data_IF_826025193568
#
_entry.id   IF_826025193568
#
_cell.length_a   1.000
_cell.length_b   1.000
_cell.length_c   1.000
_cell.angle_alpha   90.00
_cell.angle_beta   90.00
_cell.angle_gamma   90.00
#
_symmetry.space_group_name_H-M   'P 1'
#
loop_
_entity.id
_entity.type
_entity.pdbx_description
1 polymer ?
#
# COMPACT_ATOMS: atom_id res chain seq x y z
N UNK A 1 -28.75 7.61 -3.83
CA UNK A 1 -29.21 7.87 -5.40
C UNK A 1 -28.78 8.91 -5.83
N UNK A 2 -28.67 10.21 -5.53
CA UNK A 2 -28.59 11.65 -5.25
C UNK A 2 -27.23 12.07 -6.47
N UNK A 3 -26.22 11.33 -6.54
CA UNK A 3 -25.34 11.36 -7.61
C UNK A 3 -25.48 10.87 -8.63
N UNK A 4 -26.12 9.84 -8.89
CA UNK A 4 -26.42 8.99 -10.80
C UNK A 4 -27.30 9.67 -11.16
N UNK A 5 -26.99 10.35 -12.64
CA UNK A 5 -27.60 10.74 -13.46
C UNK A 5 -28.48 9.91 -14.37
N UNK A 6 -27.91 9.24 -14.90
CA UNK A 6 -28.53 8.15 -15.45
C UNK A 6 -27.83 6.97 -15.05
N UNK A 7 -29.64 6.62 -14.63
CA UNK A 7 -29.14 5.26 -13.63
C UNK A 7 -28.93 3.77 -14.55
N UNK A 8 -29.33 3.69 -16.03
CA UNK A 8 -29.41 2.70 -17.27
C UNK A 8 -28.86 3.45 -18.54
N UNK A 9 -28.28 2.56 -19.20
CA UNK A 9 -27.60 3.35 -20.47
C UNK A 9 -27.45 2.36 -21.60
N UNK A 10 -28.27 2.10 -22.54
CA UNK A 10 -28.78 0.90 -23.34
C UNK A 10 -27.43 1.11 -24.48
N UNK A 11 -27.17 0.14 -25.17
CA UNK A 11 -26.24 0.03 -26.77
C UNK A 11 -24.89 0.92 -26.62
N UNK A 12 -24.57 0.41 -25.20
CA UNK A 12 -22.97 0.75 -24.85
C UNK A 12 -22.42 -0.57 -25.69
N UNK A 13 -20.81 0.13 -26.18
CA UNK A 13 -20.15 -1.16 -26.76
C UNK A 13 -19.29 -1.21 -25.89
N UNK A 14 -19.01 -2.35 -25.25
CA UNK A 14 -17.55 -2.73 -24.51
C UNK A 14 -16.79 -3.18 -25.69
N UNK A 15 -15.25 -2.01 -25.49
CA UNK A 15 -14.19 -2.66 -26.74
C UNK A 15 -13.56 -3.83 -26.07
N UNK A 16 -13.59 -5.00 -27.23
CA UNK A 16 -12.40 -5.70 -26.55
C UNK A 16 -11.14 -5.13 -26.49
N UNK A 17 -10.08 -6.25 -25.82
CA UNK A 17 -8.54 -5.83 -26.04
C UNK A 17 -8.02 -7.20 -27.14
N UNK A 18 -6.92 -6.71 -27.99
CA UNK A 18 -6.68 -7.39 -29.03
C UNK A 18 -7.00 -7.97 -30.19
N UNK A 19 -7.87 -7.28 -30.59
CA UNK A 19 -9.11 -7.62 -32.14
C UNK A 19 -9.87 -7.94 -31.76
N UNK A 20 -10.57 -8.62 -30.53
CA UNK A 20 -11.87 -8.79 -30.11
C UNK A 20 -13.30 -8.34 -30.51
N UNK A 21 -13.87 -8.72 -31.06
CA UNK A 21 -15.58 -7.71 -31.62
C UNK A 21 -15.81 -7.25 -30.28
N UNK A 22 -16.15 -6.31 -30.70
CA UNK A 22 -17.11 -5.35 -29.61
C UNK A 22 -18.09 -5.88 -29.14
N UNK A 23 -18.30 -5.95 -27.63
CA UNK A 23 -19.30 -6.56 -27.26
C UNK A 23 -20.57 -5.54 -26.91
N UNK A 24 -22.15 -5.26 -27.15
CA UNK A 24 -22.78 -4.69 -27.01
C UNK A 24 -23.71 -4.97 -25.89
N UNK A 25 -24.23 -4.23 -25.06
CA UNK A 25 -24.63 -4.34 -23.92
C UNK A 25 -25.62 -2.95 -23.40
N UNK A 26 -25.78 -3.29 -22.18
CA UNK A 26 -26.56 -2.16 -21.13
C UNK A 26 -25.46 -2.03 -20.27
N UNK A 27 -25.35 -0.73 -19.48
CA UNK A 27 -24.70 -0.23 -19.04
C UNK A 27 -25.46 0.20 -17.47
N UNK A 28 -25.48 -0.30 -16.17
CA UNK A 28 -26.30 0.25 -15.25
C UNK A 28 -25.24 0.80 -14.46
N UNK A 29 -25.76 1.55 -13.28
CA UNK A 29 -24.75 2.39 -12.38
C UNK A 29 -25.51 2.24 -11.40
N UNK A 30 -25.26 1.70 -10.41
CA UNK A 30 -25.25 1.97 -8.59
C UNK A 30 -24.49 2.78 -7.93
N UNK A 31 -24.91 3.12 -6.85
CA UNK A 31 -23.95 3.53 -5.71
C UNK A 31 -22.62 3.31 -5.46
N UNK A 32 -22.50 1.82 -5.82
CA UNK A 32 -21.39 1.12 -5.22
C UNK A 32 -20.48 0.44 -6.54
N UNK A 33 -21.09 0.27 -7.91
CA UNK A 33 -20.69 -0.78 -8.87
C UNK A 33 -21.32 0.18 -10.06
N UNK A 34 -20.22 0.28 -11.16
CA UNK A 34 -20.66 0.04 -12.83
C UNK A 34 -21.30 -1.20 -13.04
N UNK A 35 -22.13 -1.74 -13.85
CA UNK A 35 -22.41 -3.02 -13.92
C UNK A 35 -22.46 -2.62 -15.69
N UNK A 36 -21.88 -3.92 -16.48
CA UNK A 36 -22.17 -3.72 -17.97
C UNK A 36 -22.51 -5.49 -17.99
N UNK A 37 -24.47 -5.37 -18.57
CA UNK A 37 -24.75 -6.48 -19.46
C UNK A 37 -24.51 -7.09 -20.58
N UNK A 38 -24.36 -7.89 -21.25
CA UNK A 38 -24.54 -7.97 -22.58
C UNK A 38 -25.46 -8.29 -23.09
N UNK A 39 -26.06 -7.99 -24.20
CA UNK A 39 -27.02 -8.32 -24.86
C UNK A 39 -27.27 -9.60 -25.44
N UNK A 40 -28.29 -10.62 -25.57
CA UNK A 40 -28.97 -11.65 -25.48
C UNK A 40 -28.45 -11.35 -27.05
N UNK A 41 -27.64 -12.70 -27.72
CA UNK A 41 -27.21 -12.48 -29.29
C UNK A 41 -28.54 -13.65 -29.86
N UNK A 42 -29.54 -12.98 -30.83
CA UNK A 42 -30.81 -13.21 -31.16
C UNK A 42 -29.93 -14.89 -31.79
N UNK A 43 -28.91 -15.19 -32.78
CA UNK A 43 -27.80 -16.19 -33.41
C UNK A 43 -27.70 -17.40 -33.24
N UNK A 44 -27.16 -16.77 -31.43
CA UNK A 44 -26.40 -18.34 -30.45
C UNK A 44 -27.46 -18.61 -29.31
N UNK A 45 -27.88 -19.88 -28.63
CA UNK A 45 -27.97 -19.91 -27.81
C UNK A 45 -27.16 -20.41 -26.35
N UNK A 46 -26.14 -18.98 -26.72
CA UNK A 46 -25.50 -19.03 -25.50
C UNK A 46 -25.92 -17.84 -24.26
N UNK A 47 -26.59 -18.64 -23.41
CA UNK A 47 -27.27 -18.22 -22.42
C UNK A 47 -26.32 -17.78 -21.15
N UNK A 48 -25.04 -17.40 -21.50
CA UNK A 48 -24.24 -17.36 -20.76
C UNK A 48 -24.27 -15.47 -20.46
N UNK A 49 -25.07 -15.60 -19.96
CA UNK A 49 -25.06 -13.95 -19.02
C UNK A 49 -23.76 -13.17 -18.80
N UNK A 50 -22.63 -12.22 -19.72
CA UNK A 50 -21.88 -11.82 -19.78
C UNK A 50 -21.72 -10.32 -18.29
N UNK A 51 -21.58 -10.71 -17.58
CA UNK A 51 -21.84 -9.48 -16.48
C UNK A 51 -20.86 -9.17 -15.72
N UNK A 52 -20.28 -7.79 -16.22
CA UNK A 52 -18.97 -7.41 -15.87
C UNK A 52 -19.56 -6.11 -14.99
N UNK A 53 -19.13 -6.70 -13.35
CA UNK A 53 -19.45 -5.66 -12.23
C UNK A 53 -17.98 -5.24 -12.22
N UNK A 54 -17.71 -3.66 -12.09
CA UNK A 54 -16.87 -2.72 -11.78
C UNK A 54 -16.93 -1.81 -10.40
N UNK A 55 -16.43 -2.25 -9.09
CA UNK A 55 -16.70 -1.69 -8.00
C UNK A 55 -16.37 -0.17 -8.22
N UNK A 56 -16.92 0.63 -7.95
CA UNK A 56 -16.49 2.21 -7.72
C UNK A 56 -15.19 2.23 -7.46
N UNK A 57 -14.90 1.94 -6.06
CA UNK A 57 -13.54 1.68 -5.03
C UNK A 57 -12.63 1.20 -5.63
N UNK A 58 -12.67 0.51 -7.38
CA UNK A 58 -11.72 -0.03 -7.55
C UNK A 58 -11.40 0.88 -8.58
N UNK A 59 -11.97 1.48 -9.27
CA UNK A 59 -11.36 2.72 -10.19
C UNK A 59 -10.16 3.53 -10.17
N UNK A 60 -9.03 3.79 -10.57
CA UNK A 60 -8.20 4.54 -10.71
C UNK A 60 -8.04 5.88 -10.92
N UNK A 61 -8.23 5.70 -12.41
CA UNK A 61 -8.82 6.53 -13.17
C UNK A 61 -9.31 6.62 -14.26
N UNK A 62 -10.12 7.80 -14.96
CA UNK A 62 -10.81 7.91 -15.92
C UNK A 62 -10.92 9.10 -16.93
N UNK A 63 -10.76 8.38 -18.19
CA UNK A 63 -10.31 9.56 -19.35
C UNK A 63 -11.60 9.34 -20.30
N UNK A 64 -12.15 10.17 -20.51
CA UNK A 64 -12.73 10.68 -21.87
C UNK A 64 -11.53 10.95 -23.32
N UNK A 65 -11.89 9.92 -23.80
CA UNK A 65 -11.31 10.44 -24.93
C UNK A 65 -12.19 11.18 -26.54
N UNK A 66 -11.63 11.99 -27.06
CA UNK A 66 -12.76 12.96 -28.04
C UNK A 66 -13.03 11.80 -29.20
N UNK A 67 -14.42 11.62 -29.88
CA UNK A 67 -14.72 11.14 -30.79
C UNK A 67 -13.62 11.17 -31.86
N UNK A 68 -13.38 9.43 -32.16
CA UNK A 68 -12.16 9.15 -33.18
C UNK A 68 -13.04 9.04 -34.55
N UNK A 69 -13.17 10.05 -35.09
CA UNK A 69 -13.79 9.56 -36.73
C UNK A 69 -15.62 9.95 -36.17
N UNK A 70 -15.96 9.14 -37.27
CA UNK A 70 -17.38 8.78 -37.22
C UNK A 70 -17.93 8.02 -36.00
N UNK A 71 -17.34 7.88 -34.95
CA UNK A 71 -17.21 6.52 -33.45
C UNK A 71 -18.24 7.73 -32.42
N UNK A 72 -19.05 7.34 -32.34
CA UNK A 72 -19.14 7.91 -30.87
C UNK A 72 -18.59 8.18 -29.39
N UNK A 73 -19.00 8.91 -28.34
CA UNK A 73 -17.89 9.13 -27.56
C UNK A 73 -17.34 8.19 -26.47
N UNK A 74 -16.26 7.81 -26.33
CA UNK A 74 -15.01 7.15 -25.26
C UNK A 74 -14.69 7.18 -24.52
N UNK A 75 -15.19 6.05 -22.90
CA UNK A 75 -14.57 6.12 -21.67
C UNK A 75 -14.08 5.42 -21.40
N UNK A 76 -12.50 5.62 -21.25
CA UNK A 76 -12.06 4.59 -20.58
C UNK A 76 -11.67 4.67 -18.77
N UNK A 77 -12.27 3.64 -18.58
CA UNK A 77 -12.30 3.34 -17.25
C UNK A 77 -10.25 2.27 -16.58
N UNK A 78 -9.36 2.91 -16.21
CA UNK A 78 -8.09 2.21 -15.97
C UNK A 78 -9.04 2.11 -13.79
N UNK A 79 -8.54 0.42 -13.66
CA UNK A 79 -8.78 -0.06 -12.38
C UNK A 79 -7.39 -0.26 -11.85
N UNK A 80 -7.54 -0.46 -10.45
CA UNK A 80 -6.38 -0.22 -9.42
C UNK A 80 -6.13 -2.01 -9.54
N UNK A 81 -6.24 -3.04 -10.22
CA UNK A 81 -6.21 -4.48 -10.61
C UNK A 81 -5.39 -4.38 -11.92
N UNK A 82 -5.31 -3.23 -12.44
CA UNK A 82 -4.50 -2.90 -14.14
C UNK A 82 -5.10 -3.70 -14.88
N UNK A 83 -6.58 -3.42 -15.03
CA UNK A 83 -7.95 -3.40 -16.19
C UNK A 83 -7.81 -2.42 -16.53
N UNK A 84 -7.96 -2.69 -18.10
CA UNK A 84 -8.14 -1.30 -18.53
C UNK A 84 -9.73 -1.56 -19.69
N UNK A 85 -11.02 -0.75 -19.43
CA UNK A 85 -12.24 -0.66 -20.13
C UNK A 85 -12.39 0.33 -20.54
N UNK A 86 -12.83 -0.11 -21.86
CA UNK A 86 -13.35 1.02 -23.23
C UNK A 86 -14.63 0.63 -23.57
N UNK A 87 -15.08 2.01 -23.19
CA UNK A 87 -16.98 2.00 -22.94
C UNK A 87 -17.29 3.12 -24.49
N UNK A 88 -17.66 2.63 -25.17
CA UNK A 88 -18.15 3.35 -26.27
C UNK A 88 -20.04 3.69 -26.01
N UNK A 89 -20.16 5.23 -26.39
CA UNK A 89 -21.55 5.20 -26.15
C UNK A 89 -22.32 5.79 -27.60
N UNK A 90 -23.65 5.71 -27.79
CA UNK A 90 -23.85 6.19 -29.06
C UNK A 90 -24.22 7.71 -28.63
N UNK A 91 -24.76 8.31 -27.75
CA UNK A 91 -24.76 9.82 -27.39
C UNK A 91 -23.94 10.52 -26.30
N UNK A 92 -23.06 11.46 -26.46
CA UNK A 92 -22.83 12.64 -25.93
C UNK A 92 -23.22 12.83 -24.44
N UNK A 93 -24.16 13.06 -24.74
CA UNK A 93 -24.96 13.29 -23.14
C UNK A 93 -24.73 12.24 -22.00
N UNK A 94 -25.10 10.72 -22.46
CA UNK A 94 -24.87 9.72 -21.37
C UNK A 94 -23.49 9.12 -21.41
N UNK A 95 -22.31 9.77 -22.00
CA UNK A 95 -21.12 9.41 -21.83
C UNK A 95 -21.00 10.81 -20.84
N UNK A 96 -21.19 11.96 -20.45
CA UNK A 96 -20.80 13.02 -19.79
C UNK A 96 -21.58 12.27 -18.63
N UNK A 97 -22.67 12.13 -18.67
CA UNK A 97 -23.96 11.84 -17.40
C UNK A 97 -23.01 11.07 -16.91
N UNK A 98 -22.76 9.88 -17.09
CA UNK A 98 -21.62 8.47 -16.43
C UNK A 98 -20.88 8.46 -16.01
N UNK A 99 -19.73 9.72 -16.70
CA UNK A 99 -18.48 10.28 -16.33
C UNK A 99 -19.05 10.87 -15.09
N UNK A 100 -19.43 11.94 -14.85
CA UNK A 100 -19.83 12.95 -13.82
C UNK A 100 -20.29 11.83 -13.04
N UNK A 101 -21.31 11.28 -12.82
CA UNK A 101 -21.39 10.06 -12.06
C UNK A 101 -20.58 9.35 -11.17
N UNK A 102 -19.70 8.83 -11.78
CA UNK A 102 -18.54 7.73 -11.35
C UNK A 102 -17.70 8.25 -11.22
N UNK A 103 -17.20 10.27 -11.09
CA UNK A 103 -16.14 11.09 -10.84
C UNK A 103 -16.91 11.19 -8.70
N UNK A 104 -17.94 11.61 -8.94
CA UNK A 104 -18.65 11.64 -7.61
C UNK A 104 -18.63 10.49 -6.91
N UNK A 105 -18.73 9.75 -7.53
CA UNK A 105 -19.36 8.01 -6.74
C UNK A 105 -17.82 7.41 -6.03
N UNK A 106 -16.68 7.75 -6.78
CA UNK A 106 -15.33 7.61 -6.89
C UNK A 106 -14.32 8.77 -5.86
N UNK A 107 -14.68 9.80 -5.56
CA UNK A 107 -14.16 11.06 -4.64
C UNK A 107 -15.07 10.98 -3.75
N UNK A 108 -15.40 10.47 -2.50
CA UNK A 108 -16.05 10.70 -1.53
C UNK A 108 -15.58 11.81 -1.08
N UNK A 109 -16.43 13.04 -0.23
CA UNK A 109 -15.64 13.81 0.46
C UNK A 109 -15.64 13.72 1.86
N UNK A 110 -16.29 12.91 2.54
CA UNK A 110 -16.11 12.32 3.83
C UNK A 110 -15.70 10.85 3.71
N UNK A 111 -14.74 10.82 4.80
CA UNK A 111 -14.46 8.90 4.86
C UNK A 111 -16.22 8.02 5.62
N UNK A 112 -17.06 8.90 5.60
CA UNK A 112 -18.31 7.87 6.13
C UNK A 112 -19.13 7.76 4.77
N UNK A 113 -18.61 8.70 3.45
CA UNK A 113 -19.33 8.41 2.87
C UNK A 113 -18.98 7.23 1.68
N UNK A 114 -17.96 6.99 2.68
CA UNK A 114 -17.39 5.19 1.47
C UNK A 114 -18.32 3.89 1.62
N UNK A 115 -18.48 3.29 1.12
CA UNK A 115 -19.55 2.14 0.83
C UNK A 115 -18.85 1.10 2.10
N UNK A 116 -18.24 1.11 2.74
CA UNK A 116 -17.52 0.34 3.92
C UNK A 116 -18.21 0.94 5.03
N UNK A 117 -18.92 2.24 5.01
CA UNK A 117 -20.04 2.75 6.59
C UNK A 117 -21.53 2.13 5.86
N UNK A 118 -21.63 2.22 4.72
CA UNK A 118 -23.41 1.92 4.01
C UNK A 118 -23.53 0.50 4.20
N UNK A 119 -22.05 -0.90 4.00
CA UNK A 119 -22.29 -1.53 3.63
C UNK A 119 -23.12 -2.98 5.13
N UNK A 120 -23.89 -3.27 4.71
CA UNK A 120 -24.76 -4.07 5.74
C UNK A 120 -24.86 -5.31 4.58
N UNK A 121 -24.00 -6.43 5.29
CA UNK A 121 -23.99 -7.82 4.45
C UNK A 121 -25.05 -8.55 5.97
N UNK A 122 -25.67 -9.42 5.02
CA UNK A 122 -26.61 -10.57 5.86
C UNK A 122 -25.83 -11.37 6.01
N UNK A 123 -24.90 -10.76 7.18
CA UNK A 123 -23.75 -12.20 8.36
C UNK A 123 -24.57 -11.60 9.45
N UNK A 124 -24.35 -12.79 10.59
CA UNK A 124 -24.64 -12.52 12.03
C UNK A 124 -23.87 -12.11 12.95
N UNK A 125 -24.33 -10.98 13.40
CA UNK A 125 -23.47 -9.91 14.25
C UNK A 125 -22.07 -10.63 14.84
N UNK A 126 -22.18 -11.75 15.61
CA UNK A 126 -21.62 -12.71 16.14
C UNK A 126 -19.98 -12.74 14.76
N UNK A 127 -20.58 -13.14 13.88
CA UNK A 127 -19.23 -13.40 12.74
C UNK A 127 -18.86 -11.88 12.35
N UNK A 128 -19.31 -10.98 12.34
CA UNK A 128 -18.88 -9.41 12.12
C UNK A 128 -18.00 -8.92 13.16
N UNK A 129 -18.80 -9.36 14.77
CA UNK A 129 -17.32 -9.05 16.05
C UNK A 129 -16.47 -9.69 15.94
N UNK A 130 -16.71 -11.23 15.17
CA UNK A 130 -15.64 -12.04 15.34
C UNK A 130 -14.17 -11.30 14.08
N UNK A 131 -14.83 -11.01 13.03
CA UNK A 131 -13.99 -9.98 12.22
C UNK A 131 -12.91 -9.02 12.93
N UNK A 132 -13.51 -8.16 13.95
CA UNK A 132 -12.95 -7.22 14.18
C UNK A 132 -11.70 -7.44 15.41
N UNK A 133 -12.13 -8.55 16.28
CA UNK A 133 -11.54 -9.55 17.11
C UNK A 133 -10.14 -10.57 17.17
N UNK A 134 -10.25 -11.00 15.72
CA UNK A 134 -9.42 -11.74 15.07
C UNK A 134 -7.78 -11.17 15.12
N UNK A 135 -7.29 -10.08 15.30
CA UNK A 135 -6.17 -9.92 15.80
C UNK A 135 -6.08 -8.94 17.07
N UNK A 136 -6.00 -9.39 17.94
CA UNK A 136 -5.13 -9.28 19.33
C UNK A 136 -3.69 -8.95 19.54
N UNK A 137 -3.16 -7.91 19.42
CA UNK A 137 -1.64 -7.69 19.19
C UNK A 137 -0.89 -8.31 20.62
N UNK A 138 -1.74 -8.16 21.41
CA UNK A 138 -1.17 -8.44 22.84
C UNK A 138 -1.22 -10.31 22.64
N UNK A 139 -2.02 -10.57 22.06
CA UNK A 139 -1.79 -12.35 21.97
C UNK A 139 -0.71 -13.07 21.05
N UNK A 140 -0.54 -12.31 20.34
CA UNK A 140 0.26 -12.12 19.21
C UNK A 140 2.12 -11.74 20.07
N UNK A 141 2.25 -10.91 20.72
CA UNK A 141 3.51 -10.76 21.35
C UNK A 141 3.65 -11.72 22.03
N UNK A 142 2.35 -12.15 23.38
CA UNK A 142 2.12 -12.96 24.52
C UNK A 142 2.49 -14.33 23.66
N UNK A 143 2.47 -14.98 22.20
CA UNK A 143 2.83 -16.19 21.37
C UNK A 143 4.40 -15.69 20.99
N UNK A 144 5.05 -14.97 21.21
CA UNK A 144 6.35 -14.42 21.10
C UNK A 144 7.08 -14.69 22.22
N UNK A 145 6.34 -15.21 23.44
CA UNK A 145 7.16 -14.55 25.13
C UNK A 145 7.03 -13.09 25.37
N UNK A 146 6.75 -12.23 25.44
CA UNK A 146 6.69 -10.98 25.35
C UNK A 146 5.35 -10.47 26.16
N UNK A 147 5.07 -9.68 27.33
CA UNK A 147 6.71 -9.30 28.13
C UNK A 147 7.51 -10.31 28.97
N UNK A 148 8.37 -10.18 29.32
CA UNK A 148 9.74 -11.20 29.79
C UNK A 148 10.54 -10.05 30.26
N UNK A 149 12.08 -10.59 31.06
CA UNK A 149 13.03 -10.23 31.81
C UNK A 149 13.19 -9.15 31.00
N UNK A 150 13.16 -8.98 29.63
CA UNK A 150 13.97 -8.24 28.46
C UNK A 150 12.97 -7.06 28.06
N UNK A 151 11.99 -7.32 27.83
CA UNK A 151 10.63 -6.63 26.69
C UNK A 151 9.74 -6.62 27.65
N UNK A 152 9.30 -5.14 27.64
CA UNK A 152 8.11 -4.73 28.60
C UNK A 152 7.16 -3.70 27.32
N UNK A 153 5.51 -3.59 27.85
CA UNK A 153 4.78 -3.29 27.12
C UNK A 153 5.24 -1.70 27.94
N UNK A 154 4.74 -0.78 27.08
CA UNK A 154 4.95 0.49 27.71
C UNK A 154 3.21 0.81 26.95
N UNK A 155 3.03 2.34 28.06
CA UNK A 155 1.59 2.79 28.12
C UNK A 155 1.75 4.22 27.68
N UNK A 156 2.90 4.67 26.97
CA UNK A 156 3.14 6.08 26.83
C UNK A 156 2.46 6.41 25.19
N UNK A 157 2.17 5.30 24.52
CA UNK A 157 1.46 5.54 23.61
C UNK A 157 -0.23 5.26 23.61
N UNK A 158 -0.40 5.00 24.78
CA UNK A 158 -2.25 4.56 24.91
C UNK A 158 -3.49 5.03 24.15
N UNK A 159 -2.89 6.88 24.23
CA UNK A 159 -4.27 7.51 23.45
C UNK A 159 -3.08 8.22 22.59
N UNK A 160 -2.32 7.51 21.31
CA UNK A 160 -1.03 8.19 20.46
C UNK A 160 -0.80 9.25 20.57
N UNK A 161 -0.59 10.11 21.89
CA UNK A 161 0.20 11.55 22.02
C UNK A 161 1.44 11.41 21.50
N UNK A 162 2.32 9.97 21.86
CA UNK A 162 3.72 10.35 21.84
C UNK A 162 3.89 10.08 19.77
N UNK A 163 3.22 9.03 19.41
CA UNK A 163 2.96 8.89 17.76
C UNK A 163 2.16 8.65 17.71
N UNK A 164 1.15 9.22 16.93
CA UNK A 164 -0.25 9.20 15.69
C UNK A 164 -0.14 8.50 15.02
N UNK A 165 1.27 7.26 14.55
CA UNK A 165 1.00 6.67 13.59
C UNK A 165 1.50 5.41 13.75
N UNK A 166 1.73 5.20 15.35
CA UNK A 166 1.82 3.75 15.99
C UNK A 166 0.40 3.15 16.45
N UNK A 167 0.66 1.74 16.75
CA UNK A 167 -0.16 1.83 17.67
C UNK A 167 -0.41 1.58 19.25
N UNK A 168 -1.68 1.50 19.83
CA UNK A 168 -1.25 1.76 21.29
C UNK A 168 -0.66 1.00 21.87
N UNK A 169 -0.59 -0.18 22.01
CA UNK A 169 0.44 -0.97 22.58
C UNK A 169 1.85 -1.09 21.45
N UNK A 170 3.08 -0.51 22.58
CA UNK A 170 3.83 -0.75 21.87
C UNK A 170 4.72 -1.56 23.23
N UNK A 171 5.55 -2.29 22.32
CA UNK A 171 7.26 -3.06 23.36
C UNK A 171 8.16 -2.15 22.71
N UNK A 172 9.07 -2.21 24.34
CA UNK A 172 10.92 -1.72 24.36
C UNK A 172 11.21 -2.49 25.26
N UNK A 173 12.59 -2.79 25.02
CA UNK A 173 13.33 -3.07 25.93
C UNK A 173 13.27 -2.44 27.49
N UNK A 174 13.39 -3.38 28.39
CA UNK A 174 12.99 -2.68 29.94
C UNK A 174 14.11 -1.59 30.02
N UNK A 175 13.70 -0.84 29.83
CA UNK A 175 14.62 0.55 30.24
C UNK A 175 13.69 1.87 30.60
N UNK A 176 14.27 2.93 31.22
CA UNK A 176 13.31 3.93 31.67
C UNK A 176 12.63 4.66 30.54
N UNK A 177 11.30 5.41 31.03
CA UNK A 177 10.63 5.85 30.04
C UNK A 177 10.91 7.19 29.71
N UNK A 178 11.74 8.06 30.38
CA UNK A 178 12.68 8.95 29.67
C UNK A 178 13.31 8.98 28.75
N UNK A 179 14.04 7.93 28.47
CA UNK A 179 14.98 7.19 27.68
C UNK A 179 14.33 6.95 25.99
N UNK A 180 12.91 6.11 26.49
CA UNK A 180 11.75 6.23 25.38
C UNK A 180 11.29 7.39 24.86
N UNK A 181 10.93 8.13 25.41
CA UNK A 181 10.41 9.58 25.27
C UNK A 181 11.24 10.53 24.47
N UNK A 182 12.77 10.47 24.79
CA UNK A 182 13.85 11.07 24.54
C UNK A 182 14.54 10.59 22.95
N UNK A 183 14.53 9.32 22.35
CA UNK A 183 14.43 8.70 21.54
C UNK A 183 12.84 9.44 20.47
N UNK A 184 11.71 9.32 20.88
CA UNK A 184 10.89 9.58 20.21
C UNK A 184 10.81 11.08 19.80
N UNK A 185 11.79 12.07 20.74
CA UNK A 185 11.70 13.50 20.26
C UNK A 185 12.56 13.53 18.99
N UNK A 186 13.97 12.65 18.83
CA UNK A 186 15.04 12.50 18.18
C UNK A 186 14.14 11.77 16.78
N UNK A 187 13.10 10.86 16.87
CA UNK A 187 12.97 9.81 15.57
C UNK A 187 11.92 10.82 15.01
N UNK A 188 11.96 10.54 13.23
CA UNK A 188 10.89 11.59 12.71
C UNK A 188 9.76 10.91 12.89
N UNK A 189 8.88 11.74 12.91
CA UNK A 189 7.43 11.45 13.57
C UNK A 189 7.41 10.66 14.84
N UNK A 190 8.17 10.66 15.83
CA UNK A 190 8.07 10.00 16.76
C UNK A 190 8.40 8.81 16.87
N UNK A 191 8.43 7.84 15.60
CA UNK A 191 8.81 6.73 15.22
C UNK A 191 9.53 5.97 15.54
N UNK A 192 9.86 6.08 17.41
CA UNK A 192 11.10 5.64 18.01
C UNK A 192 11.40 3.45 18.01
N UNK A 193 12.31 3.59 17.90
CA UNK A 193 12.82 1.82 18.42
C UNK A 193 11.74 0.99 19.04
N UNK A 194 10.69 0.44 18.24
CA UNK A 194 9.31 -1.20 19.10
C UNK A 194 9.93 -2.45 18.62
N UNK A 195 9.62 -3.17 19.22
CA UNK A 195 9.32 -4.34 18.97
C UNK A 195 9.07 -4.87 17.99
N UNK A 196 9.59 -5.32 16.82
CA UNK A 196 7.90 -6.14 15.74
C UNK A 196 8.15 -7.35 15.70
N UNK A 197 9.49 -8.41 16.21
CA UNK A 197 9.29 -9.94 16.26
C UNK A 197 10.25 -10.21 16.98
N UNK A 198 10.28 -11.36 17.84
CA UNK A 198 11.28 -12.38 18.81
C UNK A 198 11.24 -13.41 18.13
N UNK A 199 12.44 -13.84 18.31
CA UNK A 199 12.31 -14.77 17.53
C UNK A 199 12.77 -15.92 19.01
N UNK A 200 11.82 -16.74 19.44
CA UNK A 200 11.83 -17.85 20.88
C UNK A 200 13.08 -18.63 21.27
N UNK A 201 13.72 -18.80 20.36
CA UNK A 201 15.00 -19.59 21.00
C UNK A 201 15.77 -18.92 21.01
N UNK A 202 16.62 -17.83 20.02
CA UNK A 202 17.98 -17.00 20.16
C UNK A 202 17.59 -16.08 21.25
N UNK A 203 16.56 -15.29 21.42
CA UNK A 203 16.42 -13.97 21.70
C UNK A 203 16.24 -13.04 20.35
N UNK A 204 16.80 -12.93 19.15
CA UNK A 204 17.25 -12.29 18.54
C UNK A 204 15.64 -11.36 18.13
N UNK A 205 15.68 -9.85 17.87
CA UNK A 205 14.96 -8.72 17.83
C UNK A 205 15.04 -8.68 16.63
N UNK A 206 13.76 -8.06 16.00
CA UNK A 206 14.04 -7.19 15.00
C UNK A 206 12.94 -5.96 15.34
N UNK A 207 13.48 -4.96 15.59
CA UNK A 207 12.79 -3.59 15.97
C UNK A 207 12.42 -2.96 14.24
N UNK A 208 11.54 -2.22 14.44
CA UNK A 208 11.72 -1.21 13.19
C UNK A 208 11.60 0.46 14.49
N UNK A 209 11.72 1.46 13.14
CA UNK A 209 11.72 2.54 13.33
C UNK A 209 11.73 4.01 12.47
N UNK A 210 11.33 5.32 13.01
CA UNK A 210 11.85 5.94 11.73
C UNK A 210 13.42 6.42 11.24
N UNK A 211 13.70 7.03 10.27
CA UNK A 211 14.99 7.83 10.59
C UNK A 211 14.99 8.64 11.80
N UNK A 212 16.78 8.49 11.77
CA UNK A 212 16.62 9.87 13.06
C UNK A 212 16.72 11.09 12.53
N UNK A 213 16.38 12.16 13.77
CA UNK A 213 16.36 14.16 13.31
C UNK A 213 18.50 13.92 13.16
N UNK A 214 19.36 13.08 13.31
CA UNK A 214 20.75 13.54 12.93
C UNK A 214 21.43 14.84 12.61
N UNK A 215 21.16 15.15 11.23
CA UNK A 215 21.00 16.32 10.37
C UNK A 215 22.74 15.96 9.79
N UNK A 216 23.59 16.47 10.38
CA UNK A 216 25.07 16.47 10.41
C UNK A 216 25.37 15.76 10.89
N UNK A 217 25.12 16.18 12.45
CA UNK A 217 25.87 16.15 13.59
C UNK A 217 25.15 16.13 14.93
N UNK A 218 23.86 16.04 14.82
CA UNK A 218 23.25 15.88 15.99
C UNK A 218 22.93 14.50 16.65
N UNK A 219 22.97 14.64 18.66
CA UNK A 219 23.32 13.22 18.51
C UNK A 219 22.29 13.35 19.54
N UNK A 220 21.71 12.35 19.97
CA UNK A 220 20.56 11.74 20.96
C UNK A 220 21.28 10.63 22.18
N UNK A 221 21.44 10.93 23.32
CA UNK A 221 21.78 10.19 24.47
C UNK A 221 20.94 9.34 24.81
N UNK A 222 19.89 10.02 24.27
CA UNK A 222 18.79 8.15 24.80
C UNK A 222 18.25 7.68 23.82
N UNK A 223 18.40 8.23 22.54
CA UNK A 223 18.11 7.44 21.25
C UNK A 223 19.53 6.50 21.66
N UNK A 224 20.73 5.99 21.43
CA UNK A 224 21.73 5.54 21.62
C UNK A 224 21.42 4.62 22.76
N UNK A 225 21.05 5.52 23.82
CA UNK A 225 20.82 4.54 25.05
C UNK A 225 19.99 3.35 24.65
N UNK A 226 18.66 3.93 23.82
CA UNK A 226 17.67 2.72 23.77
C UNK A 226 18.15 1.98 22.66
N UNK A 227 19.25 2.03 21.87
CA UNK A 227 19.73 1.33 21.03
C UNK A 227 20.60 0.26 21.59
N UNK A 228 21.11 0.69 22.14
CA UNK A 228 22.35 -0.44 23.72
C UNK A 228 21.20 -1.00 24.18
N UNK A 229 19.94 -0.43 24.51
CA UNK A 229 19.35 -1.50 25.43
C UNK A 229 18.94 -2.44 24.00
N UNK A 230 18.10 -2.20 23.53
CA UNK A 230 18.05 -3.57 21.93
C UNK A 230 18.90 -4.41 22.27
N UNK A 231 20.39 -3.83 21.75
CA UNK A 231 21.19 -4.93 21.46
C UNK A 231 21.20 -5.80 22.99
N UNK A 232 21.13 -5.23 24.25
CA UNK A 232 21.43 -5.75 25.35
C UNK A 232 20.21 -6.66 25.48
N UNK A 233 19.15 -6.88 24.99
CA UNK A 233 18.04 -7.63 24.99
C UNK A 233 18.35 -9.30 24.08
N UNK A 234 19.45 -9.18 23.74
CA UNK A 234 20.08 -10.53 23.49
C UNK A 234 21.09 -11.00 23.96
N UNK A 235 21.33 -11.33 25.35
CA UNK A 235 22.69 -11.96 26.23
C UNK A 235 23.01 -13.01 25.28
N UNK A 236 22.74 -13.72 24.34
CA UNK A 236 23.26 -15.13 24.61
C UNK A 236 24.67 -15.02 23.54
N UNK A 237 25.51 -16.26 23.49
CA UNK A 237 26.73 -16.05 23.08
C UNK A 237 26.83 -15.68 21.58
N UNK A 238 27.43 -14.47 20.42
CA UNK A 238 28.01 -14.57 19.52
C UNK A 238 27.13 -13.77 18.91
N UNK A 239 26.64 -12.77 19.64
CA UNK A 239 25.50 -11.68 19.33
C UNK A 239 26.45 -10.48 19.89
N UNK A 240 27.31 -9.97 19.30
CA UNK A 240 28.38 -8.61 19.40
C UNK A 240 27.70 -7.60 18.84
N UNK A 241 26.50 -7.72 17.79
CA UNK A 241 26.46 -6.61 16.89
C UNK A 241 24.80 -6.42 16.88
N UNK A 242 24.27 -5.19 16.78
CA UNK A 242 23.22 -4.81 16.52
C UNK A 242 23.39 -4.18 14.98
N UNK A 243 22.46 -5.10 14.54
CA UNK A 243 22.15 -4.40 12.80
C UNK A 243 21.21 -3.08 12.88
N UNK A 244 21.83 -2.32 11.94
CA UNK A 244 20.89 -0.94 11.80
C UNK A 244 20.87 -1.08 10.33
N UNK A 245 19.37 -1.52 9.76
CA UNK A 245 19.41 -1.73 8.32
C UNK A 245 18.48 -1.05 7.91
N UNK A 246 18.93 0.27 6.92
CA UNK A 246 18.15 1.33 6.18
C UNK A 246 17.67 0.75 4.80
N UNK A 247 16.94 0.78 4.78
CA UNK A 247 16.14 0.34 3.49
C UNK A 247 16.67 1.36 2.09
N UNK A 248 16.45 2.87 2.22
CA UNK A 248 17.20 3.61 1.38
C UNK A 248 18.52 2.79 0.85
N UNK A 249 18.36 3.22 -0.92
CA UNK A 249 19.49 3.72 -1.35
C UNK A 249 20.62 5.06 -0.54
N UNK A 250 21.70 4.63 -0.55
CA UNK A 250 22.44 5.54 0.31
C UNK A 250 22.61 6.92 -0.06
N UNK A 251 22.45 7.29 -1.79
CA UNK A 251 22.12 8.76 -1.86
C UNK A 251 20.73 9.28 -1.86
N UNK A 252 20.18 8.34 -1.38
CA UNK A 252 18.28 8.96 -0.88
C UNK A 252 18.47 9.67 0.40
N UNK A 253 19.45 7.85 1.36
CA UNK A 253 19.79 8.49 2.23
C UNK A 253 20.74 9.69 2.64
N UNK A 254 21.66 10.14 2.07
CA UNK A 254 22.48 11.28 1.83
C UNK A 254 21.90 12.34 1.60
N UNK A 255 20.86 12.52 0.87
CA UNK A 255 19.79 13.78 0.24
C UNK A 255 18.36 14.09 1.50
N UNK A 256 18.22 13.09 2.19
CA UNK A 256 17.71 13.81 3.77
C UNK A 256 18.44 13.80 4.53
N UNK A 257 20.21 13.08 4.90
CA UNK A 257 20.69 14.03 5.68
C UNK A 257 21.09 15.68 5.73
N UNK A 258 20.90 16.14 4.23
CA UNK A 258 20.75 17.27 3.70
C UNK A 258 19.74 18.12 4.44
N UNK A 259 18.52 16.98 4.79
CA UNK A 259 17.08 17.97 4.81
C UNK A 259 16.98 18.11 6.15
N UNK A 260 18.18 18.00 7.12
CA UNK A 260 18.10 17.87 8.69
C UNK A 260 17.48 16.51 9.13
N UNK A 261 17.44 15.59 8.16
CA UNK A 261 17.56 13.68 8.60
C UNK A 261 18.43 13.33 8.82
N UNK A 262 18.57 12.02 8.67
CA UNK A 262 19.66 11.34 8.85
C UNK A 262 19.59 9.65 8.71
N UNK A 263 20.69 9.06 9.31
CA UNK A 263 21.29 7.99 10.06
C UNK A 263 22.04 7.94 10.48
N UNK A 264 22.15 6.75 11.28
CA UNK A 264 22.62 6.10 12.45
C UNK A 264 24.39 6.45 12.14
N UNK A 265 25.35 6.71 12.67
CA UNK A 265 26.92 7.10 12.68
C UNK A 265 27.54 5.84 13.41
N UNK A 266 28.23 4.63 12.74
CA UNK A 266 28.68 3.79 13.93
C UNK A 266 29.61 4.31 14.69
N UNK A 267 30.29 5.60 14.59
CA UNK A 267 31.02 6.09 15.50
C UNK A 267 30.48 6.31 16.99
N UNK A 268 28.89 6.80 16.86
CA UNK A 268 28.07 7.90 17.91
C UNK A 268 27.50 6.19 18.71
N UNK A 269 27.09 5.09 18.11
CA UNK A 269 26.45 4.02 18.70
C UNK A 269 27.33 3.16 18.69
N UNK A 270 27.13 2.65 20.13
CA UNK A 270 28.25 1.58 20.38
C UNK A 270 27.58 0.20 19.74
N UNK A 271 28.45 -0.63 19.65
CA UNK A 271 27.96 -2.25 19.01
C UNK A 271 26.73 -2.37 17.83
N UNK A 272 26.97 -0.91 16.81
CA UNK A 272 26.21 -1.33 15.74
C UNK A 272 27.23 -1.72 14.58
N UNK A 273 26.32 -2.43 13.15
CA UNK A 273 26.72 -2.09 11.83
C UNK A 273 25.71 -1.77 11.25
N UNK A 274 26.35 -0.72 10.49
CA UNK A 274 25.22 -0.06 9.66
C UNK A 274 25.13 -0.97 7.89
N UNK A 275 23.90 -0.51 7.83
CA UNK A 275 23.07 -1.30 6.22
C UNK A 275 22.95 -0.90 5.36
N UNK A 276 22.73 0.02 3.93
CA UNK A 276 21.66 0.35 3.27
C UNK A 276 21.64 -1.21 2.49
N UNK A 277 19.79 -0.95 2.22
CA UNK A 277 19.74 -2.15 1.30
C UNK A 277 19.05 -1.73 -0.01
N UNK A 278 18.96 -0.64 -0.67
CA UNK A 278 18.63 -0.06 -2.03
C UNK A 278 17.50 -0.18 -2.57
N UNK A 279 16.31 -0.39 -1.29
CA UNK A 279 14.86 -0.23 -2.07
C UNK A 279 14.39 1.15 -2.04
N UNK A 280 14.28 1.08 -3.41
CA UNK A 280 13.98 2.84 -3.61
C UNK A 280 12.41 3.78 -3.35
N UNK A 281 12.49 4.89 -3.59
CA UNK A 281 11.74 5.49 -3.14
C UNK A 281 9.74 4.99 -3.39
N UNK A 282 8.73 5.32 -3.00
CA UNK A 282 7.80 5.17 -3.56
C UNK A 282 7.02 5.69 -4.99
N UNK A 283 7.91 7.23 -5.37
CA UNK A 283 7.82 7.63 -6.55
C UNK A 283 8.35 6.87 -7.90
N UNK A 284 9.89 5.93 -7.43
CA UNK A 284 10.11 4.99 -8.33
C UNK A 284 9.27 4.14 -8.40
N UNK A 285 8.49 3.32 -7.43
CA UNK A 285 7.71 2.34 -7.22
C UNK A 285 6.40 2.22 -8.10
N UNK A 286 6.59 3.92 -8.32
CA UNK A 286 5.11 4.08 -8.92
C UNK A 286 5.45 4.33 -10.08
N UNK A 287 6.51 5.02 -10.90
CA UNK A 287 6.94 4.88 -12.31
C UNK A 287 7.21 3.91 -12.45
N UNK A 288 7.89 3.13 -11.95
CA UNK A 288 8.32 1.25 -12.51
C UNK A 288 6.91 0.46 -12.94
N UNK A 289 6.09 0.50 -11.90
CA UNK A 289 4.60 0.07 -12.09
C UNK A 289 3.96 0.72 -13.17
N UNK A 290 3.56 1.58 -13.38
CA UNK A 290 3.37 2.68 -14.43
C UNK A 290 3.88 2.24 -16.03
N UNK A 291 5.57 1.95 -15.99
CA UNK A 291 5.89 1.67 -17.56
C UNK A 291 5.49 0.14 -17.41
N UNK A 292 5.33 -0.51 -16.27
CA UNK A 292 5.15 -2.16 -16.45
C UNK A 292 3.39 -2.19 -17.28
N UNK A 293 2.50 -1.52 -16.86
CA UNK A 293 1.33 -1.11 -17.32
C UNK A 293 1.26 -0.85 -18.47
N UNK A 294 2.06 -0.30 -19.34
CA UNK A 294 2.20 0.75 -20.62
C UNK A 294 2.58 -0.62 -21.50
N UNK A 295 3.53 -1.05 -21.00
CA UNK A 295 3.89 -2.33 -21.79
C UNK A 295 2.91 -3.29 -21.95
N UNK A 296 2.44 -3.93 -20.69
CA UNK A 296 1.68 -5.18 -20.26
C UNK A 296 -0.04 -4.65 -21.38
N UNK A 297 -0.14 -3.20 -21.60
CA UNK A 297 -1.45 -3.07 -21.89
C UNK A 297 -1.37 -2.30 -23.80
N UNK A 298 0.13 -2.44 -24.14
CA UNK A 298 0.32 -1.63 -25.34
C UNK A 298 -0.20 -3.21 -26.38
N UNK A 299 -0.43 -2.74 -27.25
CA UNK A 299 -1.08 -3.43 -28.65
C UNK A 299 -0.27 -3.83 -29.49
N UNK A 300 0.07 -5.32 -30.05
CA UNK A 300 0.76 -5.62 -31.45
C UNK A 300 2.44 -5.01 -31.30
N UNK A 301 3.03 -5.88 -30.19
CA UNK A 301 4.33 -5.36 -29.41
C UNK A 301 4.82 -7.31 -30.25
N UNK A 302 5.67 -7.25 -30.52
CA UNK A 302 6.50 -8.18 -30.88
C UNK A 302 7.33 -8.45 -29.24
N UNK A 303 7.46 -9.91 -29.23
CA UNK A 303 8.15 -10.91 -27.88
C UNK A 303 9.39 -9.78 -27.18
N UNK A 304 10.29 -9.59 -28.55
CA UNK A 304 11.60 -8.77 -27.86
C UNK A 304 11.09 -7.40 -27.28
N UNK A 305 10.28 -6.66 -27.77
CA UNK A 305 9.66 -5.39 -27.20
C UNK A 305 9.54 -5.75 -25.84
N UNK A 306 8.34 -6.72 -25.89
CA UNK A 306 7.64 -6.86 -24.48
C UNK A 306 8.53 -7.28 -23.70
N UNK A 307 9.79 -8.02 -24.18
CA UNK A 307 10.49 -8.30 -23.28
C UNK A 307 11.88 -6.95 -22.59
N UNK A 308 11.84 -6.21 -23.90
CA UNK A 308 12.30 -5.41 -23.38
C UNK A 308 12.54 -4.19 -22.36
N UNK A 309 10.39 -3.87 -22.85
CA UNK A 309 9.78 -2.80 -21.83
C UNK A 309 9.53 -3.67 -20.44
N UNK A 310 9.66 -4.97 -20.33
CA UNK A 310 9.45 -5.30 -18.72
C UNK A 310 10.76 -5.32 -18.21
N UNK A 311 12.02 -5.23 -19.04
CA UNK A 311 13.30 -4.84 -18.63
C UNK A 311 13.45 -3.64 -17.75
N UNK A 312 13.02 -2.70 -18.75
CA UNK A 312 12.90 -1.30 -18.62
C UNK A 312 12.09 -0.96 -17.60
N UNK A 313 10.67 -1.77 -17.28
CA UNK A 313 10.12 -1.21 -15.91
C UNK A 313 10.86 -1.20 -15.23
N UNK A 314 12.13 -2.06 -14.66
CA UNK A 314 12.51 -1.90 -13.34
C UNK A 314 11.84 -3.00 -12.29
N UNK A 315 10.42 -3.25 -13.08
CA UNK A 315 9.65 -3.90 -11.87
C UNK A 315 9.99 -5.30 -11.09
N UNK A 316 10.39 -5.97 -11.81
CA UNK A 316 10.77 -7.19 -11.08
C UNK A 316 12.23 -7.14 -10.49
N UNK A 317 13.27 -6.40 -11.14
CA UNK A 317 14.54 -5.47 -10.05
C UNK A 317 14.09 -4.98 -8.94
N UNK A 318 12.73 -4.19 -8.96
CA UNK A 318 12.74 -4.31 -7.38
C UNK A 318 11.99 -4.90 -7.06
N UNK A 319 11.14 -5.77 -7.32
CA UNK A 319 11.13 -7.04 -6.32
C UNK A 319 11.90 -8.03 -5.54
N UNK A 320 12.68 -7.66 -6.61
CA UNK A 320 14.48 -8.78 -6.16
C UNK A 320 15.39 -8.21 -4.84
N UNK A 321 15.18 -6.79 -5.57
CA UNK A 321 16.05 -6.05 -3.97
C UNK A 321 14.96 -6.17 -2.29
N UNK A 322 13.80 -5.97 -2.53
CA UNK A 322 12.84 -6.22 -1.58
C UNK A 322 12.75 -7.76 -1.11
N UNK A 323 13.28 -8.82 -1.83
CA UNK A 323 13.46 -9.91 -1.42
C UNK A 323 15.15 -9.96 -0.84
N UNK A 324 15.76 -9.50 -1.57
CA UNK A 324 16.86 -9.52 -1.14
C UNK A 324 17.20 -9.26 0.44
N UNK A 325 17.10 -7.79 0.61
CA UNK A 325 16.58 -6.95 1.80
C UNK A 325 15.65 -8.27 2.58
N UNK A 326 14.84 -8.64 2.67
CA UNK A 326 14.18 -9.63 3.62
C UNK A 326 15.06 -10.73 3.75
N UNK A 327 15.75 -11.43 3.13
CA UNK A 327 16.60 -12.60 3.11
C UNK A 327 17.62 -11.75 3.52
N UNK A 328 18.25 -10.68 3.64
CA UNK A 328 19.71 -10.11 4.49
C UNK A 328 18.58 -10.21 6.02
N UNK A 329 17.83 -9.44 6.23
CA UNK A 329 17.39 -9.49 7.72
C UNK A 329 16.73 -10.60 8.65
N UNK A 330 16.70 -11.62 7.60
CA UNK A 330 16.10 -13.25 8.23
C UNK A 330 17.23 -13.79 8.66
#
# INVERSE_FOLDING_TARGET
MEHIRTPKVEDVQLLGSGGAKPIMGTLYMTATHLIFAKKPSLQRADHRETWLKLAHSLLASLERLPPAGAGGPLLLLHTKTFRSLHLKFQCEQDCQDVQLSIVKLCRPAHHRDLFAFSYSPRVRATDREEGWTLLDLRSEFRRMGVPNKHWKLTDINANYEVCGTYPADLFVPCISTDIVLGSARFRSKARFPTLSYLHAHNGAAICRCSQPLSGFSTRCAEDEQLLQAVWRANPGPGHETLYVVDTRPKLNAMANRAAGRGYENEENYANIRFEFLGIENIHVMRSSLAKLLDVSQARGLSQREFVSGLEASGWLRHIQTILQASTAVA
#
